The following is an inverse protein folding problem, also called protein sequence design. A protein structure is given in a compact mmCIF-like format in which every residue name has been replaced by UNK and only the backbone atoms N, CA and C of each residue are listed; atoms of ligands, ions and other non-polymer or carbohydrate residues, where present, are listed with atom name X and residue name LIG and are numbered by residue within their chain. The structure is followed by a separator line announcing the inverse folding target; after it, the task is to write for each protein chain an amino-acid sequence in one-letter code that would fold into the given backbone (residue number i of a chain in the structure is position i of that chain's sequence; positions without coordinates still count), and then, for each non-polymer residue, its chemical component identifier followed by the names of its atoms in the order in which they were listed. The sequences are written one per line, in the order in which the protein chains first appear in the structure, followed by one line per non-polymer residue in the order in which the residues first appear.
data_IF_155539054258
#
_entry.id   IF_155539054258
#
_cell.length_a   1.000
_cell.length_b   1.000
_cell.length_c   1.000
_cell.angle_alpha   90.00
_cell.angle_beta   90.00
_cell.angle_gamma   90.00
#
_symmetry.space_group_name_H-M   'P 1'
#
loop_
_entity.id
_entity.type
_entity.pdbx_description
1 polymer ?
#
# COMPACT_ATOMS: atom_id res chain seq x y z
N UNK A 1 -18.53 -12.19 -3.02
CA UNK A 1 -18.16 -10.63 -2.89
C UNK A 1 -16.46 -11.26 -1.31
N UNK A 2 -16.12 -10.22 -1.61
CA UNK A 2 -14.49 -10.10 -0.65
C UNK A 2 -15.05 -10.17 0.33
N UNK A 3 -14.71 -11.00 1.55
CA UNK A 3 -14.46 -10.99 3.10
C UNK A 3 -13.95 -10.47 3.52
N UNK A 4 -14.52 -10.05 5.36
CA UNK A 4 -13.63 -9.61 5.80
C UNK A 4 -12.24 -9.33 6.22
N UNK A 5 -11.93 -10.72 6.17
CA UNK A 5 -10.15 -10.73 6.20
C UNK A 5 -9.64 -10.07 4.70
N UNK A 6 -10.03 -10.28 3.66
CA UNK A 6 -9.69 -10.02 2.48
C UNK A 6 -9.86 -8.02 2.49
N UNK A 7 -10.51 -7.49 3.24
CA UNK A 7 -10.30 -6.25 3.16
C UNK A 7 -9.40 -5.44 4.43
N UNK A 8 -9.44 -6.60 5.45
CA UNK A 8 -8.91 -6.38 6.46
C UNK A 8 -7.19 -6.22 6.02
N UNK A 9 -6.46 -7.37 4.98
CA UNK A 9 -5.13 -7.25 4.71
C UNK A 9 -4.42 -6.19 3.61
N UNK A 10 -5.94 -6.05 2.34
CA UNK A 10 -5.42 -4.86 1.61
C UNK A 10 -5.51 -3.65 2.12
N UNK A 11 -6.14 -3.38 3.75
CA UNK A 11 -5.81 -2.22 4.18
C UNK A 11 -4.44 -2.08 4.84
N UNK A 12 -4.22 -3.22 5.46
CA UNK A 12 -2.86 -3.03 6.10
C UNK A 12 -1.76 -3.19 4.74
N UNK A 13 -1.84 -3.54 3.88
CA UNK A 13 -0.74 -3.26 2.75
C UNK A 13 -1.06 -1.88 2.22
N UNK A 14 -2.15 -1.52 2.31
CA UNK A 14 -2.26 -0.32 1.62
C UNK A 14 -1.82 1.10 2.90
N UNK A 15 -1.98 0.64 3.92
CA UNK A 15 -1.48 2.09 4.52
C UNK A 15 0.33 1.23 4.76
N UNK A 16 0.89 0.55 4.99
CA UNK A 16 1.98 -0.06 4.25
C UNK A 16 2.95 0.60 3.31
N UNK A 17 2.15 0.51 2.03
CA UNK A 17 2.39 0.99 0.94
C UNK A 17 2.82 2.68 0.95
N UNK A 18 1.87 3.49 1.52
CA UNK A 18 1.42 4.97 1.72
C UNK A 18 3.08 4.78 2.55
N UNK A 19 2.97 4.55 3.58
CA UNK A 19 4.35 4.86 4.72
C UNK A 19 5.84 4.06 4.00
N UNK A 20 6.20 3.25 3.39
CA UNK A 20 6.92 3.34 2.25
C UNK A 20 7.38 4.22 1.29
N UNK A 21 6.50 4.98 0.60
CA UNK A 21 6.37 5.78 -0.62
C UNK A 21 6.84 7.17 0.47
N UNK A 22 6.31 7.44 1.63
CA UNK A 22 6.96 8.69 2.29
C UNK A 22 8.09 8.44 2.62
N UNK A 23 8.46 7.50 3.32
CA UNK A 23 10.03 6.97 3.84
C UNK A 23 10.81 7.30 2.71
N UNK A 24 10.78 6.61 1.26
CA UNK A 24 11.37 7.06 -0.50
C UNK A 24 11.23 8.56 -0.36
N UNK A 25 10.40 9.09 -0.41
CA UNK A 25 10.22 10.47 -1.02
C UNK A 25 11.12 11.23 0.24
N UNK A 26 10.95 11.03 1.57
CA UNK A 26 11.34 11.81 2.26
C UNK A 26 13.31 11.24 2.95
N UNK A 27 13.11 10.28 2.55
CA UNK A 27 14.38 9.47 2.71
C UNK A 27 15.51 9.90 1.47
N UNK A 28 15.51 10.43 0.29
CA UNK A 28 15.97 11.17 -0.64
C UNK A 28 16.35 12.59 -0.70
N UNK A 29 16.16 13.25 0.75
CA UNK A 29 16.35 14.71 1.21
C UNK A 29 17.75 14.04 2.17
N UNK A 30 18.99 14.50 1.78
CA UNK A 30 19.85 14.19 3.61
C UNK A 30 19.34 14.27 4.90
N UNK A 31 18.50 15.48 4.71
CA UNK A 31 18.50 16.25 6.48
C UNK A 31 16.69 16.20 6.48
N UNK A 32 15.73 15.18 6.42
CA UNK A 32 14.56 15.61 6.59
C UNK A 32 13.76 16.45 7.23
N UNK A 33 13.13 17.67 7.30
CA UNK A 33 12.78 18.66 8.34
C UNK A 33 11.08 18.93 7.77
N UNK A 34 10.64 17.96 9.09
CA UNK A 34 8.75 18.19 9.25
C UNK A 34 8.36 19.42 8.71
N UNK A 35 9.08 20.48 9.46
CA UNK A 35 8.44 22.07 9.43
C UNK A 35 8.30 22.79 7.89
N UNK A 36 9.46 21.93 6.80
CA UNK A 36 9.63 22.30 5.47
C UNK A 36 9.55 21.26 4.57
N UNK A 37 8.46 20.41 4.81
CA UNK A 37 8.20 19.15 3.80
C UNK A 37 7.53 19.84 2.92
N UNK A 38 7.21 19.48 1.86
CA UNK A 38 6.21 19.35 0.95
C UNK A 38 4.71 18.65 1.09
N UNK A 39 4.23 19.04 2.25
CA UNK A 39 2.82 18.43 2.71
C UNK A 39 1.88 17.90 1.40
N UNK A 40 1.68 19.00 0.52
CA UNK A 40 0.68 18.44 -0.48
C UNK A 40 1.39 17.36 -1.74
N UNK A 41 3.12 17.15 -1.46
CA UNK A 41 3.74 16.57 -2.53
C UNK A 41 3.93 15.23 -2.09
N UNK A 42 4.16 14.87 -0.47
CA UNK A 42 3.83 13.98 0.52
C UNK A 42 2.32 13.48 0.16
N UNK A 43 1.34 14.07 0.25
CA UNK A 43 -0.08 13.65 0.38
C UNK A 43 -0.36 13.01 -1.35
N UNK A 44 -0.19 13.55 -1.93
CA UNK A 44 -0.11 13.54 -3.03
C UNK A 44 0.42 11.54 -3.18
N UNK A 45 1.77 11.74 -3.33
CA UNK A 45 2.54 10.38 -3.24
C UNK A 45 1.88 9.19 -2.18
N UNK A 46 1.70 9.47 -0.93
CA UNK A 46 0.68 8.41 -0.19
C UNK A 46 -0.45 8.08 -0.27
N UNK A 47 -1.40 9.05 -1.18
CA UNK A 47 -2.40 8.59 -1.60
C UNK A 47 -2.34 7.89 -2.68
N UNK A 48 -1.27 8.25 -3.97
CA UNK A 48 -0.94 7.17 -4.85
C UNK A 48 -0.71 5.56 -4.40
N UNK A 49 0.26 5.59 -3.51
CA UNK A 49 0.77 4.55 -3.24
C UNK A 49 -0.26 3.58 -2.40
N UNK A 50 -1.44 4.24 -1.77
CA UNK A 50 -2.34 3.38 -0.76
C UNK A 50 -3.67 2.67 -2.12
N UNK A 51 -3.78 4.11 -3.09
CA UNK A 51 -4.83 2.93 -4.08
C UNK A 51 -4.20 2.52 -5.55
N UNK A 52 -2.46 2.53 -5.33
CA UNK A 52 -2.01 1.30 -6.18
C UNK A 52 -1.74 0.26 -5.48
N UNK A 53 -1.81 0.07 -4.17
CA UNK A 53 -1.74 -1.18 -3.23
C UNK A 53 -3.07 -1.43 -3.06
N UNK A 54 -4.22 -0.55 -3.26
CA UNK A 54 -5.54 -1.54 -3.33
C UNK A 54 -6.03 -2.00 -4.82
N UNK A 55 -5.77 -1.27 -5.79
CA UNK A 55 -5.93 -2.18 -7.55
C UNK A 55 -4.92 -3.59 -7.52
N UNK A 56 -3.52 -3.33 -6.70
CA UNK A 56 -3.03 -4.46 -7.08
C UNK A 56 -3.30 -5.75 -6.10
N UNK A 57 -4.00 -5.00 -5.18
CA UNK A 57 -4.30 -6.35 -4.32
C UNK A 57 -5.86 -7.30 -5.12
N UNK A 58 -6.41 -6.33 -5.67
CA UNK A 58 -7.38 -6.57 -6.48
C UNK A 58 -7.78 -7.43 -7.85
N UNK A 59 -6.07 -6.98 -8.09
CA UNK A 59 -5.51 -7.80 -9.38
C UNK A 59 -5.09 -9.10 -9.11
N UNK A 60 -4.63 -9.21 -7.65
CA UNK A 60 -3.95 -10.54 -6.91
C UNK A 60 -5.07 -11.52 -6.53
N UNK A 61 -6.29 -10.97 -6.32
CA UNK A 61 -7.24 -12.22 -5.63
C UNK A 61 -8.14 -12.51 -6.45
N UNK A 62 -7.73 -12.31 -8.11
CA UNK A 62 -8.46 -13.13 -9.41
C UNK A 62 -7.09 -13.68 -9.82
N UNK A 63 -6.11 -13.52 -9.68
CA UNK A 63 -4.73 -13.83 -9.91
C UNK A 63 -4.17 -15.46 -8.98
N UNK A 64 -4.41 -14.57 -8.08
CA UNK A 64 -3.46 -15.92 -6.82
C UNK A 64 -4.45 -17.49 -6.79
N UNK A 65 -5.83 -17.87 -7.49
CA UNK A 65 -6.39 -18.91 -7.18
C UNK A 65 -6.64 -19.25 -5.92
N UNK A 66 -6.19 -18.58 -4.67
CA UNK A 66 -7.04 -18.60 -3.59
C UNK A 66 -8.48 -17.55 -3.41
N UNK A 67 -8.92 -18.00 -2.69
CA UNK A 67 -10.59 -17.44 -2.45
C UNK A 67 -10.28 -16.70 -1.08
N UNK A 68 -10.45 -14.80 -1.47
CA UNK A 68 -10.53 -14.04 -0.62
C UNK A 68 -8.84 -13.52 0.37
N UNK A 69 -7.97 -13.75 -0.78
CA UNK A 69 -6.53 -13.16 -0.59
C UNK A 69 -6.65 -12.20 -1.24
N UNK A 70 -5.59 -10.98 -1.05
CA UNK A 70 -4.96 -9.65 -1.65
C UNK A 70 -3.89 -10.13 -2.01
N UNK A 71 -3.21 -11.37 -1.44
CA UNK A 71 -2.08 -12.35 -2.09
C UNK A 71 -1.75 -13.17 -3.55
N UNK A 72 -0.75 -12.84 -4.25
CA UNK A 72 -0.52 -13.83 -5.34
C UNK A 72 0.16 -15.02 -4.91
N UNK A 73 0.17 -15.48 -4.12
CA UNK A 73 0.69 -16.65 -3.00
C UNK A 73 -0.36 -17.08 -2.43
N UNK A 74 -0.50 -18.27 -2.85
CA UNK A 74 -1.62 -19.56 -1.90
C UNK A 74 -0.60 -19.68 -0.59
N UNK A 75 -1.62 -19.87 0.84
CA UNK A 75 -1.49 -19.92 1.88
C UNK A 75 0.05 -20.92 2.54
N UNK A 76 0.72 -21.69 1.46
CA UNK A 76 1.75 -22.80 2.03
C UNK A 76 3.06 -22.07 1.94
N UNK A 77 3.44 -21.95 3.53
CA UNK A 77 4.96 -21.48 4.03
C UNK A 77 4.33 -22.17 5.58
#
# INVERSE_FOLDING_TARGET
MFEGRFWKATAERAVKSAAQALLLYWGGDAVFNAWHADWPAAGGIASGALVLSVLTSLVSAKASGEPDSPSLVTGQL
#
